data_IF_597569468080
#
_entry.id   IF_597569468080
#
_cell.length_a   1.000
_cell.length_b   1.000
_cell.length_c   1.000
_cell.angle_alpha   90.00
_cell.angle_beta   90.00
_cell.angle_gamma   90.00
#
_symmetry.space_group_name_H-M   'P 1'
#
loop_
_entity.id
_entity.type
_entity.pdbx_description
1 polymer ?
#
# COMPACT_ATOMS: atom_id res chain seq x y z
N UNK A 1 15.01 -5.90 4.43
CA UNK A 1 14.43 -4.65 3.42
C UNK A 1 13.66 -3.71 4.06
N UNK A 2 13.74 -2.22 3.30
CA UNK A 2 12.69 -1.55 3.90
C UNK A 2 11.11 -1.75 2.84
N UNK A 3 10.24 -1.57 3.09
CA UNK A 3 9.16 -1.33 2.28
C UNK A 3 9.57 -0.70 1.04
N UNK A 4 9.84 0.50 0.78
CA UNK A 4 9.96 1.37 -0.60
C UNK A 4 10.91 0.56 -1.35
N UNK A 5 12.23 0.06 -1.26
CA UNK A 5 12.71 -0.71 -1.71
C UNK A 5 12.35 -2.60 -2.36
N UNK A 6 10.98 -2.95 -1.31
CA UNK A 6 10.10 -4.00 -2.10
C UNK A 6 8.85 -3.53 -2.78
N UNK A 7 8.44 -2.20 -2.88
CA UNK A 7 7.26 -1.57 -3.56
C UNK A 7 8.19 -1.15 -5.06
N UNK A 8 9.38 -0.66 -5.30
CA UNK A 8 10.47 -0.48 -6.31
C UNK A 8 10.30 -1.68 -6.62
N UNK A 9 10.84 -2.74 -6.24
CA UNK A 9 11.32 -4.00 -6.81
C UNK A 9 9.62 -5.04 -7.80
N UNK A 10 8.75 -4.66 -7.05
CA UNK A 10 7.59 -5.19 -7.04
C UNK A 10 6.92 -4.46 -8.12
N UNK A 11 7.09 -3.25 -8.45
CA UNK A 11 6.93 -2.17 -9.83
C UNK A 11 7.63 -3.02 -11.17
N UNK A 12 9.37 -3.36 -10.91
CA UNK A 12 9.85 -3.63 -12.07
C UNK A 12 9.97 -5.03 -12.62
N UNK A 13 9.70 -6.21 -11.44
CA UNK A 13 9.82 -7.68 -11.71
C UNK A 13 8.78 -7.83 -12.39
N UNK A 14 9.00 -8.30 -13.25
CA UNK A 14 7.93 -9.04 -14.34
C UNK A 14 7.64 -10.37 -13.99
N UNK A 15 8.06 -10.98 -12.94
CA UNK A 15 7.97 -12.16 -12.63
C UNK A 15 7.37 -12.64 -11.68
N UNK A 16 6.45 -11.98 -10.72
CA UNK A 16 5.67 -11.58 -9.94
C UNK A 16 4.45 -11.58 -10.18
N UNK A 17 3.69 -12.48 -9.77
CA UNK A 17 2.15 -13.13 -9.79
C UNK A 17 1.03 -11.90 -9.50
N UNK A 18 0.33 -11.29 -10.20
CA UNK A 18 -0.43 -10.20 -9.73
C UNK A 18 -0.79 -10.01 -8.28
N UNK A 19 -1.29 -11.07 -7.92
CA UNK A 19 -1.59 -10.76 -6.54
C UNK A 19 -0.52 -10.55 -5.25
N UNK A 20 0.81 -11.18 -5.40
CA UNK A 20 1.91 -11.15 -4.79
C UNK A 20 2.32 -9.17 -4.75
N UNK A 21 2.36 -8.99 -6.42
CA UNK A 21 2.43 -7.63 -6.78
C UNK A 21 1.71 -6.78 -5.81
N UNK A 22 0.15 -6.98 -6.55
CA UNK A 22 -0.90 -6.12 -5.77
C UNK A 22 -0.58 -6.00 -4.07
N UNK A 23 -0.78 -7.18 -3.22
CA UNK A 23 -0.22 -7.15 -1.93
C UNK A 23 0.82 -5.62 -1.64
N UNK A 24 2.39 -6.06 -2.02
CA UNK A 24 3.35 -5.39 -2.18
C UNK A 24 2.99 -3.86 -2.04
N UNK A 25 2.23 -3.43 -3.33
CA UNK A 25 1.95 -1.97 -3.45
C UNK A 25 0.96 -1.47 -2.91
N UNK A 26 -0.15 -2.13 -2.70
CA UNK A 26 -0.80 -1.61 -1.98
C UNK A 26 -0.59 -1.30 -0.36
N UNK A 27 0.26 -2.09 0.08
CA UNK A 27 1.45 -1.73 1.51
C UNK A 27 2.02 -0.54 1.46
N UNK A 28 2.66 -0.56 0.30
CA UNK A 28 3.11 0.63 0.12
C UNK A 28 2.33 2.16 0.05
N UNK A 29 1.31 2.17 -0.24
CA UNK A 29 0.03 2.62 -0.27
C UNK A 29 -0.47 2.75 0.91
N UNK A 30 -0.79 1.90 1.30
CA UNK A 30 -1.04 2.25 2.82
C UNK A 30 -0.05 3.04 4.06
N UNK A 31 1.53 2.56 3.63
CA UNK A 31 2.39 3.34 4.61
C UNK A 31 2.29 4.84 3.68
N UNK A 32 2.25 5.13 2.60
CA UNK A 32 2.16 6.50 1.99
C UNK A 32 0.67 7.29 2.23
N UNK A 33 -0.79 6.30 2.80
CA UNK A 33 -1.79 7.26 3.11
C UNK A 33 -1.19 7.76 4.66
N UNK A 34 -1.09 6.35 5.52
CA UNK A 34 -0.54 6.85 6.72
C UNK A 34 0.71 8.55 6.74
N UNK A 35 1.36 8.31 6.01
CA UNK A 35 2.39 9.52 6.66
C UNK A 35 1.59 10.47 5.96
N UNK A 36 0.69 10.58 5.05
CA UNK A 36 -0.20 11.81 4.76
C UNK A 36 -1.24 12.47 5.81
N UNK A 37 -1.70 11.72 6.33
CA UNK A 37 -2.68 11.52 7.16
C UNK A 37 -2.35 12.86 8.15
N UNK A 38 -3.24 13.19 8.54
CA UNK A 38 -3.18 14.72 9.73
C UNK A 38 -2.47 13.73 10.90
N UNK A 39 -1.32 15.01 11.96
CA UNK A 39 -1.39 14.25 13.37
C UNK A 39 -2.73 13.70 13.57
N UNK A 40 -2.32 12.75 14.42
CA UNK A 40 -3.72 11.82 15.23
C UNK A 40 -4.51 10.87 14.71
N UNK A 41 -4.51 11.49 13.19
CA UNK A 41 -5.37 10.82 12.54
C UNK A 41 -4.94 9.14 12.08
N UNK A 42 -5.56 8.22 12.04
CA UNK A 42 -5.43 6.89 10.78
C UNK A 42 -5.69 7.27 9.75
N UNK A 43 -4.96 6.71 8.80
CA UNK A 43 -5.15 6.59 6.77
C UNK A 43 -6.49 5.92 7.47
N UNK A 44 -7.64 5.77 6.08
CA UNK A 44 -9.03 4.70 6.09
C UNK A 44 -8.57 4.04 4.51
N UNK A 45 -9.11 3.15 4.25
CA UNK A 45 -9.17 2.25 3.64
C UNK A 45 -9.49 2.59 2.15
N UNK A 46 -10.47 3.77 2.41
CA UNK A 46 -10.28 4.66 1.22
C UNK A 46 -9.41 5.66 0.35
N UNK A 47 -8.29 6.25 1.43
CA UNK A 47 -7.54 6.57 1.34
C UNK A 47 -6.31 6.25 0.67
N UNK A 48 -6.14 4.66 1.62
CA UNK A 48 -5.45 3.86 1.10
C UNK A 48 -5.43 3.60 -0.77
N UNK A 49 -6.93 3.24 -1.14
CA UNK A 49 -7.39 3.05 -2.41
C UNK A 49 -6.87 4.10 -3.45
N UNK A 50 -7.13 4.90 -2.85
CA UNK A 50 -7.05 6.45 -3.57
C UNK A 50 -5.01 6.50 -3.86
N UNK A 51 -4.79 6.18 -2.47
CA UNK A 51 -3.04 6.47 -2.95
C UNK A 51 -2.57 5.22 -3.91
N UNK A 52 -2.99 3.99 -3.78
CA UNK A 52 -3.16 2.70 -4.53
C UNK A 52 -2.92 3.48 -6.22
N UNK A 53 -4.42 3.72 -6.17
CA UNK A 53 -4.82 4.18 -7.74
C UNK A 53 -3.86 5.68 -8.44
N UNK A 54 -3.88 6.43 -7.61
CA UNK A 54 -2.87 7.97 -8.04
C UNK A 54 -1.18 7.82 -8.56
N UNK A 55 -0.80 7.10 -7.31
CA UNK A 55 0.71 6.67 -7.53
C UNK A 55 1.11 5.55 -8.19
N UNK A 56 0.12 4.12 -8.19
CA UNK A 56 0.61 3.19 -8.43
C UNK A 56 0.08 2.60 -9.86
N UNK A 57 -1.27 3.65 -10.01
CA UNK A 57 -1.93 3.21 -11.23
C UNK A 57 -2.79 1.58 -10.77
N UNK A 58 -2.94 1.64 -9.53
CA UNK A 58 -3.26 0.15 -9.16
C UNK A 58 -4.61 0.22 -8.69
N UNK A 59 -5.54 -0.47 -8.89
CA UNK A 59 -7.34 -0.87 -8.71
C UNK A 59 -7.21 -1.87 -7.21
N UNK A 60 -7.28 -1.86 -5.63
CA UNK A 60 -7.74 -2.43 -5.22
C UNK A 60 -8.71 -2.46 -4.43
N UNK A 61 -9.03 -3.29 -4.22
CA UNK A 61 -10.69 -3.58 -3.07
C UNK A 61 -10.59 -3.49 -1.87
N UNK A 62 -11.87 -2.99 -1.10
CA UNK A 62 -11.57 -2.30 0.38
C UNK A 62 -10.93 -3.05 1.29
N UNK A 63 -11.11 -4.42 1.10
CA UNK A 63 -10.56 -5.90 1.66
C UNK A 63 -8.73 -5.55 1.66
N UNK A 64 -8.41 -5.63 0.85
CA UNK A 64 -6.79 -5.49 0.31
C UNK A 64 -6.45 -3.98 0.94
N UNK A 65 -7.06 -3.45 1.06
CA UNK A 65 -7.27 -1.93 1.68
C UNK A 65 -6.99 -1.97 3.50
N UNK A 66 -7.67 -2.47 3.62
CA UNK A 66 -8.00 -2.85 5.08
C UNK A 66 -6.91 -4.01 5.55
N UNK A 67 -6.70 -4.97 4.82
CA UNK A 67 -5.53 -5.50 4.80
C UNK A 67 -3.90 -4.87 5.08
N UNK A 68 -3.89 -4.31 4.06
CA UNK A 68 -2.65 -3.44 3.85
C UNK A 68 -2.42 -2.43 5.19
N UNK A 69 -3.59 -1.17 5.61
CA UNK A 69 -3.32 -0.75 6.76
C UNK A 69 -2.94 -1.57 7.93
N UNK A 70 -3.88 -2.64 8.43
CA UNK A 70 -3.39 -3.41 9.61
C UNK A 70 -2.11 -3.39 9.37
N UNK A 71 -1.20 -3.79 8.89
CA UNK A 71 0.13 -4.44 8.40
C UNK A 71 1.32 -3.41 8.51
N UNK A 72 0.78 -1.99 8.40
CA UNK A 72 0.95 -1.01 8.44
C UNK A 72 1.30 -0.55 9.95
N UNK A 73 0.50 -0.34 10.56
CA UNK A 73 -0.41 -0.27 12.01
C UNK A 73 0.22 -1.04 13.20
N UNK A 74 0.81 -2.36 12.56
CA UNK A 74 1.84 -3.17 13.45
C UNK A 74 3.38 -2.67 13.69
N UNK A 75 3.43 -2.17 12.83
CA UNK A 75 5.20 -1.71 12.76
C UNK A 75 5.53 -0.38 13.45
N UNK A 76 4.71 0.56 13.79
CA UNK A 76 4.74 1.36 14.79
C UNK A 76 5.31 1.30 16.44
#
# INVERSE_FOLDING_TARGET
MTLWRQVLAALNDTTLDDAERERIVARGAAQLAAHRAPEGQQATPDEVMATAFREFALLIDAETARTALRAVSTCV
#
